data_IF_328031487253
#
_entry.id   IF_328031487253
#
_cell.length_a   1.000
_cell.length_b   1.000
_cell.length_c   1.000
_cell.angle_alpha   90.00
_cell.angle_beta   90.00
_cell.angle_gamma   90.00
#
_symmetry.space_group_name_H-M   'P 1'
#
loop_
_entity.id
_entity.type
_entity.pdbx_description
1 polymer ?
#
# COMPACT_ATOMS: atom_id res chain seq x y z
N UNK A 1 9.38 31.96 19.10
CA UNK A 1 9.61 30.18 18.51
C UNK A 1 9.16 29.90 20.18
N UNK A 2 8.01 29.01 20.50
CA UNK A 2 7.90 28.78 21.74
C UNK A 2 8.10 27.74 22.42
N UNK A 3 9.19 27.41 23.18
CA UNK A 3 9.85 26.32 23.69
C UNK A 3 9.54 25.44 24.73
N UNK A 4 8.24 25.70 24.87
CA UNK A 4 6.93 24.52 25.68
C UNK A 4 6.64 24.07 24.95
N UNK A 5 6.58 22.62 25.73
CA UNK A 5 5.95 21.18 25.76
C UNK A 5 4.74 21.23 26.55
N UNK A 6 3.76 20.50 25.88
CA UNK A 6 2.38 19.60 26.22
C UNK A 6 2.76 18.18 26.61
N UNK A 7 2.34 17.92 28.03
CA UNK A 7 2.66 16.81 28.35
C UNK A 7 0.95 16.24 29.10
N UNK A 8 1.00 15.38 28.57
CA UNK A 8 -0.55 14.79 29.17
C UNK A 8 -0.30 13.48 29.35
N UNK A 9 -0.96 13.17 31.30
CA UNK A 9 -0.75 11.87 31.34
C UNK A 9 -2.21 11.90 32.48
N UNK A 10 -2.71 12.46 32.01
CA UNK A 10 -4.49 12.58 32.69
C UNK A 10 -5.16 12.33 31.36
N UNK A 11 -6.71 13.45 30.85
CA UNK A 11 -7.67 13.43 30.37
C UNK A 11 -7.59 14.87 30.41
N UNK A 12 -7.87 15.26 29.06
CA UNK A 12 -8.01 16.41 28.14
C UNK A 12 -9.10 16.66 27.12
N UNK A 13 -10.28 17.11 27.96
CA UNK A 13 -11.56 17.28 27.00
C UNK A 13 -11.69 18.66 26.67
N UNK A 14 -12.35 18.60 25.05
CA UNK A 14 -12.45 19.91 24.58
C UNK A 14 -13.08 20.00 23.45
N UNK A 15 -14.29 21.24 22.41
CA UNK A 15 -14.67 20.95 21.62
C UNK A 15 -13.60 21.28 20.45
N UNK A 16 -12.52 22.01 20.87
CA UNK A 16 -11.34 22.34 20.00
C UNK A 16 -9.76 22.56 20.70
N UNK A 17 -8.86 21.33 20.36
CA UNK A 17 -7.77 21.46 21.15
C UNK A 17 -6.27 21.55 20.33
N UNK A 18 -6.10 23.02 20.35
CA UNK A 18 -5.02 23.46 19.74
C UNK A 18 -3.52 23.33 20.60
N UNK A 19 -3.08 22.37 19.90
CA UNK A 19 -1.44 22.30 20.52
C UNK A 19 -0.32 23.32 19.36
N UNK A 20 0.67 24.18 20.57
CA UNK A 20 1.59 24.73 19.42
C UNK A 20 2.65 24.83 20.38
N UNK A 21 4.02 24.43 20.28
CA UNK A 21 5.10 23.96 21.10
C UNK A 21 6.34 23.59 20.30
N UNK A 22 7.14 22.74 20.91
CA UNK A 22 8.52 22.27 20.60
C UNK A 22 7.80 20.44 20.96
N UNK A 23 7.44 19.82 21.61
CA UNK A 23 7.19 18.59 21.47
C UNK A 23 5.14 18.37 22.11
N UNK A 24 4.63 17.51 21.74
CA UNK A 24 3.47 17.22 22.17
C UNK A 24 3.70 15.50 22.49
N UNK A 25 3.17 15.30 23.91
CA UNK A 25 3.72 13.77 24.51
C UNK A 25 2.27 13.43 25.14
N UNK A 26 1.67 12.59 24.83
CA UNK A 26 0.43 12.44 25.54
C UNK A 26 0.47 10.68 25.62
N UNK A 27 0.33 10.03 27.37
CA UNK A 27 0.47 9.32 27.87
C UNK A 27 -1.06 8.64 28.25
N UNK A 28 -1.77 9.55 28.56
CA UNK A 28 -2.95 9.62 29.05
C UNK A 28 -4.22 9.55 27.94
N UNK A 29 -5.43 10.50 28.11
CA UNK A 29 -6.87 10.53 27.03
C UNK A 29 -6.66 12.01 26.47
N UNK A 30 -6.75 12.10 25.16
CA UNK A 30 -7.04 13.16 24.37
C UNK A 30 -8.92 13.10 23.70
N UNK A 31 -9.37 13.81 24.43
CA UNK A 31 -11.18 13.85 23.66
C UNK A 31 -11.27 15.40 22.92
N UNK A 32 -11.82 15.57 21.35
CA UNK A 32 -11.86 16.71 21.11
C UNK A 32 -12.99 16.42 19.55
N UNK A 33 -13.61 17.72 19.48
CA UNK A 33 -14.04 18.02 18.14
C UNK A 33 -13.60 17.81 17.18
N UNK A 34 -12.50 18.34 17.55
CA UNK A 34 -11.06 18.87 16.41
C UNK A 34 -9.94 18.83 17.58
N UNK A 35 -8.47 18.54 17.12
CA UNK A 35 -7.36 18.41 17.52
C UNK A 35 -6.49 18.81 16.23
N UNK A 36 -6.07 19.73 16.46
CA UNK A 36 -4.65 20.42 15.58
C UNK A 36 -3.32 20.49 16.76
N UNK A 37 -2.18 20.12 15.79
CA UNK A 37 -1.12 19.78 17.05
C UNK A 37 -0.02 20.57 15.70
N UNK A 38 0.62 21.62 16.15
CA UNK A 38 1.50 22.42 14.91
C UNK A 38 3.01 22.33 15.70
N UNK A 39 4.00 21.10 15.99
CA UNK A 39 4.99 20.62 17.16
C UNK A 39 5.88 20.56 16.09
N UNK A 40 7.42 20.24 16.63
CA UNK A 40 8.29 19.62 15.86
C UNK A 40 8.38 18.21 16.43
N UNK A 41 7.64 17.55 17.44
CA UNK A 41 7.76 16.54 17.89
C UNK A 41 6.06 15.82 18.50
N UNK A 42 5.50 14.88 17.91
CA UNK A 42 4.57 14.22 18.62
C UNK A 42 5.11 12.72 19.01
N UNK A 43 4.57 12.56 20.28
CA UNK A 43 4.78 10.99 21.58
C UNK A 43 3.31 10.93 21.58
N UNK A 44 2.83 10.06 21.23
CA UNK A 44 1.37 9.18 21.23
C UNK A 44 1.39 7.83 21.98
N UNK A 45 1.77 7.55 23.58
CA UNK A 45 1.76 6.33 24.14
C UNK A 45 0.16 6.04 24.86
N UNK A 46 -0.96 6.74 24.28
CA UNK A 46 -2.18 7.09 25.30
C UNK A 46 -3.21 6.67 24.17
N UNK A 47 -3.82 7.11 24.04
CA UNK A 47 -5.25 7.71 23.05
C UNK A 47 -5.64 9.40 22.90
N UNK A 48 -5.44 9.13 21.61
CA UNK A 48 -5.82 10.79 20.89
C UNK A 48 -7.37 10.14 19.98
N UNK A 49 -8.59 11.19 20.48
CA UNK A 49 -9.70 10.38 19.42
C UNK A 49 -10.55 12.05 19.49
N UNK A 50 -10.58 11.93 18.25
CA UNK A 50 -11.78 13.12 17.98
C UNK A 50 -12.64 12.95 16.89
N UNK A 51 -14.18 13.77 17.01
CA UNK A 51 -15.13 13.56 16.78
C UNK A 51 -15.20 14.15 15.39
N UNK A 52 -14.47 14.73 15.06
CA UNK A 52 -13.89 15.31 13.82
C UNK A 52 -12.59 15.13 12.75
N UNK A 53 -11.68 15.85 13.16
CA UNK A 53 -10.57 16.03 12.76
C UNK A 53 -9.21 15.80 13.48
N UNK A 54 -8.22 15.44 12.70
CA UNK A 54 -7.07 15.31 13.61
C UNK A 54 -5.89 15.82 12.64
N UNK A 55 -5.00 16.76 12.81
CA UNK A 55 -4.43 17.54 11.92
C UNK A 55 -2.97 17.58 12.96
N UNK A 56 -1.58 16.63 12.30
CA UNK A 56 -0.90 16.74 13.12
C UNK A 56 0.66 17.14 11.89
N UNK A 57 1.05 18.72 12.28
CA UNK A 57 1.98 19.52 11.37
C UNK A 57 3.31 18.83 12.53
N UNK A 58 3.86 17.98 12.63
CA UNK A 58 4.83 17.65 13.31
C UNK A 58 6.07 17.08 12.35
N UNK A 59 7.18 17.02 12.58
CA UNK A 59 8.39 16.53 12.12
C UNK A 59 8.79 14.71 12.48
N UNK A 60 8.40 14.91 13.49
CA UNK A 60 8.39 13.30 13.84
C UNK A 60 6.80 12.77 14.95
N UNK A 61 6.22 11.54 14.34
CA UNK A 61 4.93 11.11 14.91
C UNK A 61 5.58 9.93 15.33
N UNK A 62 5.60 9.31 16.79
CA UNK A 62 5.38 8.31 17.10
C UNK A 62 4.07 7.86 18.00
N UNK A 63 3.86 6.86 17.38
CA UNK A 63 2.33 6.40 18.22
C UNK A 63 3.03 4.90 18.48
N UNK A 64 2.54 4.47 19.46
CA UNK A 64 2.19 3.45 19.90
C UNK A 64 0.91 2.61 20.69
N UNK A 65 -0.05 3.52 20.77
CA UNK A 65 -1.49 3.20 21.64
C UNK A 65 -2.12 3.61 19.86
N UNK A 66 -3.77 4.85 20.27
CA UNK A 66 -4.17 5.05 19.43
C UNK A 66 -4.46 6.75 19.29
N UNK A 67 -4.47 6.66 17.71
CA UNK A 67 -5.37 7.53 17.25
C UNK A 67 -5.83 7.66 16.48
N UNK A 68 -7.49 8.38 16.59
CA UNK A 68 -8.80 8.18 16.15
C UNK A 68 -9.24 9.21 15.60
N UNK A 69 -9.75 9.43 14.66
CA UNK A 69 -10.49 10.72 14.65
C UNK A 69 -12.08 10.22 13.49
N UNK A 70 -13.48 10.37 14.23
CA UNK A 70 -14.31 9.87 12.67
C UNK A 70 -14.18 10.68 11.31
N UNK A 71 -13.77 11.91 11.31
CA UNK A 71 -13.62 11.81 9.81
C UNK A 71 -12.67 11.88 9.24
N UNK A 72 -11.26 12.40 9.38
CA UNK A 72 -9.80 12.26 9.09
C UNK A 72 -8.48 12.49 9.98
N UNK A 73 -7.42 11.93 9.57
CA UNK A 73 -5.88 12.11 10.57
C UNK A 73 -5.32 12.46 9.69
N UNK A 74 -5.16 13.55 9.68
CA UNK A 74 -3.40 14.00 8.08
C UNK A 74 -2.12 14.79 9.40
N UNK A 75 -1.12 13.91 8.75
CA UNK A 75 0.24 14.12 9.00
C UNK A 75 0.31 15.22 7.94
N UNK A 76 1.27 15.64 8.27
CA UNK A 76 2.54 16.26 6.77
C UNK A 76 3.61 16.78 7.34
N UNK A 77 4.66 16.02 6.41
CA UNK A 77 6.33 16.26 6.73
C UNK A 77 6.46 15.43 7.85
N UNK A 78 5.98 14.34 8.46
CA UNK A 78 6.46 13.55 9.59
C UNK A 78 6.89 12.30 8.95
N UNK A 79 8.43 12.21 9.86
CA UNK A 79 8.69 10.37 10.11
C UNK A 79 7.83 10.30 11.07
N UNK A 80 6.92 8.84 10.54
CA UNK A 80 6.12 8.36 10.76
C UNK A 80 6.35 6.69 11.44
N UNK A 81 6.42 6.90 12.76
CA UNK A 81 6.55 5.58 13.57
C UNK A 81 5.06 4.90 14.12
N UNK A 82 4.70 3.86 13.74
CA UNK A 82 3.44 3.52 14.17
C UNK A 82 3.47 2.17 14.30
N UNK A 83 3.40 1.97 15.88
CA UNK A 83 3.25 0.30 16.33
C UNK A 83 2.29 -0.10 17.33
N UNK A 84 1.17 1.40 17.08
CA UNK A 84 -0.10 0.89 17.78
C UNK A 84 -0.99 1.11 16.46
N UNK A 85 -2.38 2.15 16.45
CA UNK A 85 -3.26 1.72 15.72
C UNK A 85 -3.56 3.33 15.03
N UNK A 86 -3.28 3.93 14.00
CA UNK A 86 -4.12 5.02 13.24
C UNK A 86 -4.99 4.78 12.92
N UNK A 87 -6.46 5.11 12.93
CA UNK A 87 -7.60 5.22 12.64
C UNK A 87 -8.98 6.75 11.90
N UNK A 88 -9.39 6.19 10.82
CA UNK A 88 -10.49 6.95 10.52
C UNK A 88 -11.33 6.75 9.74
N UNK A 89 -13.12 7.31 9.86
CA UNK A 89 -14.02 6.51 9.18
C UNK A 89 -13.71 7.26 7.66
N UNK A 90 -13.21 8.78 7.60
CA UNK A 90 -12.82 8.95 6.19
C UNK A 90 -11.63 9.04 5.26
N UNK A 91 -10.66 9.52 5.97
CA UNK A 91 -9.27 9.46 5.45
C UNK A 91 -7.88 9.48 6.46
N UNK A 92 -7.15 8.58 5.93
CA UNK A 92 -5.43 8.79 6.93
C UNK A 92 -4.97 9.13 5.37
N UNK A 93 -4.06 10.58 5.72
CA UNK A 93 -3.09 11.09 4.98
C UNK A 93 -1.86 11.40 5.61
N UNK A 94 -0.58 10.69 4.90
CA UNK A 94 0.40 10.43 5.32
C UNK A 94 1.32 10.92 4.53
N UNK A 95 1.61 12.02 4.22
CA UNK A 95 2.44 13.04 2.90
C UNK A 95 3.51 13.23 3.28
N UNK A 96 4.51 13.76 2.29
CA UNK A 96 6.08 13.34 2.39
C UNK A 96 6.26 12.70 3.80
N UNK A 97 6.21 11.95 3.78
CA UNK A 97 6.73 11.09 5.39
C UNK A 97 7.65 10.14 5.20
N UNK A 98 8.29 10.08 5.48
CA UNK A 98 8.37 8.36 5.87
C UNK A 98 8.03 7.64 7.00
N UNK A 99 7.41 6.59 6.83
CA UNK A 99 6.62 5.66 7.42
C UNK A 99 6.71 4.33 7.90
N UNK A 100 7.00 4.27 8.91
CA UNK A 100 7.30 2.62 9.87
C UNK A 100 6.10 2.02 10.50
N UNK A 101 5.31 1.10 9.63
CA UNK A 101 4.31 1.23 10.03
C UNK A 101 4.75 -0.14 10.74
N UNK A 102 4.82 -0.66 12.30
CA UNK A 102 4.45 -2.03 12.59
C UNK A 102 2.53 -2.73 13.57
N UNK A 103 2.29 -1.62 13.70
CA UNK A 103 0.51 -1.94 14.24
C UNK A 103 -0.54 -1.75 12.93
N UNK A 104 -1.36 -0.50 13.23
CA UNK A 104 -2.53 -0.63 12.14
C UNK A 104 -2.53 0.77 11.46
N UNK A 105 -2.97 0.79 10.45
CA UNK A 105 -3.19 2.05 9.79
C UNK A 105 -5.13 1.67 8.81
N UNK A 106 -5.94 1.73 9.63
CA UNK A 106 -7.46 1.42 9.25
C UNK A 106 -8.02 3.24 8.18
N UNK A 107 -8.56 3.07 7.47
CA UNK A 107 -9.42 4.25 6.83
C UNK A 107 -10.01 3.61 5.89
N UNK A 108 -11.48 4.39 5.81
CA UNK A 108 -12.29 4.72 4.04
C UNK A 108 -11.24 5.09 3.19
N UNK A 109 -10.21 5.58 3.21
CA UNK A 109 -9.13 6.25 2.45
C UNK A 109 -7.73 6.31 3.44
N UNK A 110 -6.70 5.55 2.63
CA UNK A 110 -5.71 5.51 3.02
C UNK A 110 -5.15 6.10 1.96
N UNK A 111 -3.86 7.33 2.06
CA UNK A 111 -3.06 8.11 1.13
C UNK A 111 -1.29 8.32 1.91
N UNK A 112 -0.61 7.46 0.91
CA UNK A 112 0.17 7.93 1.60
C UNK A 112 1.46 8.51 -0.02
N UNK A 113 1.63 10.04 0.27
CA UNK A 113 1.91 10.32 -1.19
C UNK A 113 3.51 10.75 -0.87
N UNK A 114 3.83 10.60 -1.79
CA UNK A 114 5.59 11.36 -1.78
C UNK A 114 6.52 10.78 -0.85
N UNK A 115 6.32 9.99 -0.40
CA UNK A 115 7.19 9.40 0.82
C UNK A 115 8.14 8.79 0.63
N UNK A 116 9.15 9.17 1.13
CA UNK A 116 10.89 9.30 1.35
C UNK A 116 11.26 7.49 1.41
N UNK A 117 10.46 7.07 2.10
CA UNK A 117 10.81 5.67 2.94
C UNK A 117 9.32 5.02 3.22
N UNK A 118 9.18 3.80 3.13
CA UNK A 118 8.05 3.10 3.37
C UNK A 118 8.56 1.64 3.99
N UNK A 119 8.27 1.39 4.99
CA UNK A 119 8.66 -0.11 5.71
C UNK A 119 7.19 -0.44 6.48
N UNK A 120 6.48 -1.40 6.27
CA UNK A 120 5.40 -1.97 6.78
C UNK A 120 5.23 -3.31 6.97
N UNK A 121 5.69 -4.11 7.89
CA UNK A 121 5.36 -4.70 8.74
C UNK A 121 4.21 -5.65 9.08
N UNK A 122 3.26 -4.50 9.72
CA UNK A 122 1.71 -4.45 10.09
C UNK A 122 0.70 -4.63 9.35
N UNK A 123 -0.01 -3.74 9.48
CA UNK A 123 -1.52 -3.53 8.77
C UNK A 123 -1.71 -2.54 8.08
N UNK A 124 -2.35 -2.17 6.61
CA UNK A 124 -2.92 -1.35 5.91
C UNK A 124 -3.69 -1.67 5.55
N UNK A 125 -5.17 -0.92 5.70
CA UNK A 125 -6.68 -1.76 5.24
C UNK A 125 -7.31 -0.23 5.20
N UNK A 126 -8.18 -0.45 3.76
CA UNK A 126 -9.09 1.26 3.35
C UNK A 126 -9.80 0.01 2.42
N UNK A 127 -10.90 1.06 2.04
CA UNK A 127 -12.02 1.13 1.03
C UNK A 127 -10.58 1.34 -0.25
N UNK A 128 -9.85 2.33 -0.27
CA UNK A 128 -9.21 3.10 -1.08
C UNK A 128 -7.74 3.25 -0.85
N UNK A 129 -6.61 2.88 -1.00
CA UNK A 129 -5.34 2.58 -0.42
C UNK A 129 -4.70 2.87 -1.53
N UNK A 130 -3.78 4.18 -1.38
CA UNK A 130 -3.00 4.75 -2.48
C UNK A 130 -1.47 5.37 -2.32
N UNK A 131 -0.51 4.50 -1.93
CA UNK A 131 1.27 4.24 -1.76
C UNK A 131 2.11 5.03 -2.67
N UNK A 132 1.99 5.95 -3.13
CA UNK A 132 3.18 6.68 -3.73
C UNK A 132 4.25 7.07 -3.12
N UNK A 133 5.40 6.18 -3.15
CA UNK A 133 6.28 5.73 -2.94
C UNK A 133 7.82 6.31 -3.97
N UNK A 134 8.59 6.94 -3.50
CA UNK A 134 9.74 8.13 -4.13
C UNK A 134 10.70 7.21 -4.81
N UNK A 135 10.37 5.63 -3.60
CA UNK A 135 12.11 4.75 -3.70
C UNK A 135 11.52 3.46 -4.11
N UNK A 136 12.72 2.64 -3.81
CA UNK A 136 12.26 1.23 -3.70
C UNK A 136 11.11 0.63 -2.54
N UNK A 137 10.23 -0.37 -2.97
CA UNK A 137 9.07 -0.68 -2.13
C UNK A 137 9.69 -1.99 -1.72
N UNK A 138 9.37 -2.53 -0.47
CA UNK A 138 9.92 -3.66 0.34
C UNK A 138 8.32 -3.78 1.22
N UNK A 139 6.91 -4.64 0.38
CA UNK A 139 5.87 -5.20 0.76
C UNK A 139 5.86 -6.45 1.73
N UNK A 140 6.08 -5.74 3.20
CA UNK A 140 6.63 -7.46 4.14
C UNK A 140 4.81 -7.53 5.04
N UNK A 141 3.79 -6.87 5.60
CA UNK A 141 2.74 -6.76 6.19
C UNK A 141 1.72 -6.87 5.42
N UNK A 142 0.61 -7.12 6.01
CA UNK A 142 -0.55 -6.45 4.90
C UNK A 142 -1.13 -5.46 4.47
N UNK A 143 -1.27 -5.39 3.04
CA UNK A 143 -1.98 -4.36 2.62
C UNK A 143 -3.35 -5.21 1.72
N UNK A 144 -4.81 -4.41 2.50
CA UNK A 144 -5.88 -4.80 1.42
C UNK A 144 -6.48 -3.50 1.30
N UNK A 145 -7.36 -3.19 0.00
CA UNK A 145 -7.72 -2.42 -0.89
C UNK A 145 -9.14 -2.72 -1.04
N UNK A 146 -10.21 -2.64 -0.37
CA UNK A 146 -11.88 -2.96 -0.50
C UNK A 146 -11.97 -2.88 -2.19
N UNK A 147 -12.24 -1.56 -2.91
CA UNK A 147 -12.15 -1.18 -3.58
C UNK A 147 -11.18 -0.69 -4.84
N UNK A 148 -9.98 -0.20 -4.32
CA UNK A 148 -8.79 -0.05 -4.91
C UNK A 148 -7.64 -0.24 -3.87
N UNK A 149 -6.58 -0.68 -4.48
CA UNK A 149 -5.23 -0.56 -3.77
C UNK A 149 -4.56 -0.53 -5.07
N UNK A 150 -4.19 1.23 -4.84
CA UNK A 150 -2.70 1.13 -5.58
C UNK A 150 -1.63 1.74 -5.35
N UNK A 151 -0.42 1.23 -6.00
CA UNK A 151 1.07 0.88 -5.26
C UNK A 151 1.77 1.55 -6.39
N UNK A 152 2.85 2.26 -5.95
CA UNK A 152 3.11 3.07 -7.35
C UNK A 152 4.67 3.44 -6.11
N UNK A 153 6.18 2.90 -7.13
CA UNK A 153 7.26 2.89 -6.29
C UNK A 153 8.28 2.51 -7.73
N UNK A 154 9.52 2.64 -7.33
CA UNK A 154 10.64 2.47 -8.37
C UNK A 154 10.91 1.39 -8.77
N UNK A 155 11.25 0.12 -7.63
CA UNK A 155 10.79 -1.18 -8.08
C UNK A 155 10.21 -1.45 -6.85
N UNK A 156 9.03 -2.54 -7.10
CA UNK A 156 8.29 -2.97 -6.31
C UNK A 156 8.88 -4.51 -5.57
N UNK A 157 8.90 -4.90 -4.58
CA UNK A 157 8.68 -6.20 -4.23
C UNK A 157 7.90 -6.56 -3.02
N UNK A 158 7.04 -7.86 -3.39
CA UNK A 158 5.98 -7.69 -2.99
C UNK A 158 6.52 -9.59 -1.87
N UNK A 159 6.62 -9.28 -0.56
CA UNK A 159 6.81 -10.37 0.24
C UNK A 159 5.75 -10.36 1.44
N UNK A 160 4.83 -9.64 1.40
CA UNK A 160 3.91 -9.73 2.05
C UNK A 160 2.49 -10.11 1.42
N UNK A 161 1.66 -10.12 2.41
CA UNK A 161 0.07 -10.46 1.52
C UNK A 161 -0.71 -8.94 1.09
N UNK A 162 -0.94 -9.20 -0.32
CA UNK A 162 -1.00 -7.95 -0.62
C UNK A 162 -2.41 -8.25 -1.70
N UNK A 163 -3.70 -8.24 -1.12
CA UNK A 163 -4.96 -8.24 -1.18
C UNK A 163 -6.19 -7.24 -1.74
N UNK A 164 -7.15 -7.76 -2.35
CA UNK A 164 -8.04 -6.65 -2.60
C UNK A 164 -9.28 -7.31 -2.79
N UNK A 165 -10.86 -6.49 -3.19
CA UNK A 165 -12.06 -6.97 -3.60
C UNK A 165 -12.41 -6.31 -5.12
N UNK A 166 -11.24 -5.08 -5.25
CA UNK A 166 -11.67 -4.63 -6.33
C UNK A 166 -11.05 -4.44 -7.40
N UNK A 167 -10.11 -3.31 -7.64
CA UNK A 167 -8.80 -3.52 -8.44
C UNK A 167 -7.51 -3.00 -7.29
N UNK A 168 -6.34 -3.80 -7.61
CA UNK A 168 -5.31 -3.68 -7.41
C UNK A 168 -4.70 -3.27 -8.73
N UNK A 169 -3.51 -2.22 -8.05
CA UNK A 169 -2.50 -1.46 -9.53
C UNK A 169 -1.30 -1.37 -9.02
N UNK A 170 -0.43 -2.23 -9.75
CA UNK A 170 1.05 -1.55 -9.62
C UNK A 170 1.92 -1.12 -10.54
N UNK A 171 2.40 0.14 -10.20
CA UNK A 171 3.50 0.85 -11.02
C UNK A 171 4.71 1.25 -10.83
N UNK A 172 5.53 0.38 -11.36
CA UNK A 172 6.52 0.27 -11.13
C UNK A 172 8.05 0.07 -12.41
N UNK A 173 9.21 0.07 -11.93
CA UNK A 173 10.00 -0.13 -12.74
C UNK A 173 10.31 -1.69 -12.94
N UNK A 174 10.81 -1.97 -12.07
CA UNK A 174 10.67 -3.87 -11.72
C UNK A 174 9.88 -4.18 -10.49
N UNK A 175 9.15 -5.51 -10.64
CA UNK A 175 7.87 -5.73 -9.81
C UNK A 175 8.36 -7.18 -9.70
N UNK A 176 8.39 -7.65 -8.11
CA UNK A 176 8.46 -9.19 -7.82
C UNK A 176 7.97 -9.25 -7.16
N UNK A 177 7.02 -10.27 -7.34
CA UNK A 177 6.00 -11.15 -6.33
C UNK A 177 6.62 -12.29 -6.01
N UNK A 178 6.77 -12.46 -4.69
CA UNK A 178 7.07 -13.07 -3.90
C UNK A 178 6.10 -13.96 -2.99
N UNK A 179 4.62 -13.54 -2.89
CA UNK A 179 3.54 -13.76 -1.82
C UNK A 179 2.48 -13.38 -2.71
N UNK A 180 1.82 -13.64 -2.11
CA UNK A 180 -0.34 -13.27 -2.84
C UNK A 180 -0.03 -12.54 -3.35
N UNK A 181 -0.69 -12.03 -4.37
CA UNK A 181 -1.05 -10.76 -5.21
C UNK A 181 -2.54 -11.04 -5.50
N UNK A 182 -3.57 -10.66 -4.64
CA UNK A 182 -4.86 -11.90 -5.59
C UNK A 182 -6.21 -10.48 -5.23
N UNK A 183 -7.18 -10.07 -6.29
CA UNK A 183 -7.76 -9.73 -6.22
C UNK A 183 -9.35 -9.86 -7.54
N UNK A 184 -10.14 -9.11 -7.56
CA UNK A 184 -10.97 -9.28 -8.02
C UNK A 184 -10.17 -9.03 -10.39
N UNK A 185 -9.77 -7.57 -9.69
CA UNK A 185 -8.76 -7.33 -11.30
C UNK A 185 -7.47 -6.94 -10.75
N UNK A 186 -6.08 -7.46 -10.99
CA UNK A 186 -5.00 -7.09 -11.06
C UNK A 186 -4.66 -6.30 -12.31
N UNK A 187 -3.88 -5.04 -11.99
CA UNK A 187 -3.31 -4.89 -13.05
C UNK A 187 -1.74 -4.53 -12.58
N UNK A 188 -0.55 -5.44 -13.18
CA UNK A 188 0.78 -4.69 -13.21
C UNK A 188 1.55 -4.21 -14.45
N UNK A 189 1.88 -2.62 -14.16
CA UNK A 189 2.43 -2.03 -15.04
C UNK A 189 4.42 -2.15 -14.55
N UNK A 190 4.74 -2.85 -15.16
CA UNK A 190 6.31 -2.55 -15.21
C UNK A 190 6.94 -1.86 -16.09
N UNK A 191 8.07 -1.10 -16.06
CA UNK A 191 8.78 -0.52 -17.35
C UNK A 191 10.01 -1.38 -17.78
N UNK A 192 10.04 -2.41 -16.44
CA UNK A 192 11.56 -3.36 -16.92
C UNK A 192 10.80 -4.84 -16.86
N UNK A 193 11.81 -5.49 -15.57
CA UNK A 193 11.23 -7.55 -15.23
C UNK A 193 10.29 -6.89 -14.27
N UNK A 194 9.49 -7.87 -14.88
CA UNK A 194 7.97 -8.41 -13.96
C UNK A 194 8.60 -10.20 -13.41
N UNK A 195 8.55 -10.38 -12.21
CA UNK A 195 9.45 -12.01 -11.76
C UNK A 195 7.87 -12.34 -10.92
N UNK A 196 7.16 -13.28 -10.98
CA UNK A 196 6.28 -14.06 -10.38
C UNK A 196 6.88 -14.88 -9.39
N UNK A 197 7.35 -15.37 -8.75
CA UNK A 197 7.80 -16.19 -7.97
C UNK A 197 6.32 -16.42 -6.71
N UNK A 198 5.44 -16.15 -6.75
CA UNK A 198 3.87 -17.06 -6.19
C UNK A 198 2.51 -16.62 -7.21
N UNK A 199 2.06 -16.63 -6.36
CA UNK A 199 0.33 -16.39 -7.18
C UNK A 199 0.04 -14.87 -7.77
N UNK A 200 -0.56 -14.74 -8.47
CA UNK A 200 -1.03 -13.57 -9.27
C UNK A 200 -2.64 -14.14 -9.42
N UNK A 201 -3.34 -13.38 -8.42
CA UNK A 201 -4.80 -14.46 -9.37
C UNK A 201 -6.00 -13.24 -9.38
N UNK A 202 -6.96 -13.72 -9.81
CA UNK A 202 -8.42 -12.90 -9.87
C UNK A 202 -9.67 -13.61 -10.76
N UNK A 203 -10.06 -12.25 -11.24
CA UNK A 203 -11.10 -12.69 -12.24
C UNK A 203 -10.41 -12.15 -13.61
N UNK A 204 -10.07 -10.36 -13.81
CA UNK A 204 -9.56 -10.05 -14.61
C UNK A 204 -7.85 -9.62 -14.37
N UNK A 205 -6.99 -9.67 -15.20
CA UNK A 205 -5.27 -9.43 -15.54
C UNK A 205 -5.02 -8.89 -16.51
N UNK A 206 -4.26 -7.73 -16.06
CA UNK A 206 -3.38 -6.99 -16.73
C UNK A 206 -1.96 -6.83 -16.76
N UNK A 207 -0.90 -7.68 -17.25
CA UNK A 207 0.60 -7.26 -16.86
C UNK A 207 1.44 -7.26 -17.79
N UNK A 208 1.95 -5.47 -17.80
CA UNK A 208 3.36 -5.60 -18.68
C UNK A 208 4.34 -5.38 -18.31
N UNK A 209 5.52 -5.77 -18.89
CA UNK A 209 6.69 -5.53 -18.49
C UNK A 209 7.97 -5.24 -19.39
N UNK A 210 8.98 -4.84 -19.80
CA UNK A 210 9.78 -5.57 -20.76
C UNK A 210 9.75 -6.82 -20.89
N UNK A 211 10.36 -7.24 -19.80
CA UNK A 211 10.36 -9.10 -19.82
C UNK A 211 9.05 -8.95 -18.59
N UNK A 212 8.73 -10.53 -18.23
CA UNK A 212 7.69 -11.44 -17.86
C UNK A 212 8.35 -12.82 -17.26
N UNK A 213 8.83 -12.94 -16.14
CA UNK A 213 9.13 -14.59 -15.76
C UNK A 213 7.61 -14.96 -14.86
N UNK A 214 7.67 -16.48 -15.20
CA UNK A 214 6.58 -16.68 -14.22
C UNK A 214 7.38 -18.31 -14.09
N UNK A 215 7.62 -18.41 -12.19
CA UNK A 215 7.96 -19.02 -11.31
C UNK A 215 7.16 -20.19 -10.63
N UNK A 216 5.83 -19.20 -10.94
CA UNK A 216 4.51 -19.75 -10.40
C UNK A 216 3.14 -19.99 -11.20
N UNK A 217 2.06 -19.47 -10.32
CA UNK A 217 0.81 -19.20 -10.80
C UNK A 217 0.56 -18.00 -11.70
N UNK A 218 0.73 -17.75 -12.71
CA UNK A 218 -0.62 -16.04 -13.01
C UNK A 218 -1.79 -17.11 -13.40
N UNK A 219 -2.74 -16.77 -12.84
CA UNK A 219 -4.60 -17.10 -13.11
C UNK A 219 -5.33 -16.08 -12.87
N UNK A 220 -6.47 -16.11 -14.18
CA UNK A 220 -7.42 -15.48 -14.25
C UNK A 220 -8.43 -15.96 -14.45
N UNK A 221 -9.56 -16.17 -13.88
CA UNK A 221 -10.78 -16.75 -14.44
C UNK A 221 -11.52 -16.32 -15.62
N UNK A 222 -11.80 -15.01 -15.70
CA UNK A 222 -12.12 -14.59 -17.19
C UNK A 222 -11.18 -14.53 -18.65
N UNK A 223 -10.23 -13.06 -17.82
CA UNK A 223 -9.35 -12.66 -19.27
C UNK A 223 -8.23 -12.43 -18.60
N UNK A 224 -7.04 -12.80 -19.05
CA UNK A 224 -5.94 -12.59 -18.99
C UNK A 224 -5.19 -11.90 -19.91
N UNK A 225 -4.55 -10.38 -20.28
CA UNK A 225 -3.72 -9.86 -20.91
C UNK A 225 -1.96 -9.69 -20.75
N UNK A 226 -1.32 -9.90 -21.64
CA UNK A 226 0.10 -9.68 -20.98
C UNK A 226 0.49 -8.39 -22.16
N UNK A 227 1.04 -7.72 -21.89
CA UNK A 227 1.84 -6.87 -23.47
C UNK A 227 3.16 -6.45 -22.67
N UNK A 228 4.00 -7.49 -23.82
CA UNK A 228 5.41 -7.40 -23.36
C UNK A 228 6.26 -7.23 -24.51
N UNK A 229 7.20 -6.32 -24.11
CA UNK A 229 8.04 -6.03 -25.02
C UNK A 229 9.32 -6.64 -25.82
N UNK A 230 9.63 -7.57 -24.69
CA UNK A 230 10.83 -8.85 -25.32
C UNK A 230 10.05 -9.99 -24.80
N UNK A 231 10.67 -10.89 -23.48
CA UNK A 231 10.18 -12.57 -23.32
C UNK A 231 9.12 -12.53 -22.30
N UNK A 232 8.46 -13.25 -22.76
CA UNK A 232 7.81 -14.02 -21.70
C UNK A 232 8.15 -15.20 -21.50
N UNK A 233 8.39 -15.87 -20.49
CA UNK A 233 9.14 -17.07 -19.88
C UNK A 233 7.83 -17.79 -18.63
N UNK A 234 7.74 -18.73 -19.00
CA UNK A 234 6.80 -19.28 -18.32
C UNK A 234 7.62 -21.16 -17.92
N UNK A 235 7.98 -20.89 -16.77
CA UNK A 235 8.97 -22.11 -16.22
C UNK A 235 8.58 -23.45 -16.13
N UNK A 236 9.70 -24.38 -16.13
CA UNK A 236 8.81 -25.74 -15.71
C UNK A 236 7.96 -25.51 -14.90
N UNK A 237 6.70 -26.55 -15.39
CA UNK A 237 5.98 -26.90 -14.11
C UNK A 237 5.18 -25.65 -13.62
N UNK A 238 4.81 -24.59 -14.35
CA UNK A 238 4.46 -23.53 -14.06
C UNK A 238 3.28 -23.39 -15.17
N UNK A 239 2.14 -22.28 -14.25
CA UNK A 239 1.03 -22.11 -15.11
C UNK A 239 0.72 -20.51 -15.39
N UNK A 240 0.37 -20.09 -16.41
CA UNK A 240 -0.69 -18.92 -17.04
C UNK A 240 -1.81 -19.48 -17.85
N UNK A 241 -2.86 -18.73 -16.60
CA UNK A 241 -4.36 -19.12 -17.04
C UNK A 241 -5.05 -18.02 -16.94
N UNK A 242 -5.90 -17.90 -18.49
CA UNK A 242 -6.64 -16.95 -18.79
C UNK A 242 -7.96 -17.61 -18.93
N UNK A 243 -9.20 -17.27 -17.98
CA UNK A 243 -10.06 -18.58 -18.43
C UNK A 243 -10.75 -18.50 -19.51
N UNK A 244 -11.59 -17.36 -19.64
CA UNK A 244 -12.31 -17.08 -20.87
C UNK A 244 -11.51 -16.90 -21.94
N UNK A 245 -10.81 -16.12 -21.47
CA UNK A 245 -9.76 -15.39 -23.21
C UNK A 245 -8.64 -15.09 -22.47
N UNK A 246 -7.44 -15.43 -23.20
CA UNK A 246 -5.88 -15.13 -22.95
C UNK A 246 -4.75 -14.05 -24.03
N UNK A 247 -4.61 -13.34 -23.58
CA UNK A 247 -4.02 -12.40 -24.72
C UNK A 247 -2.45 -12.17 -24.35
N UNK A 248 -1.86 -12.96 -25.00
CA UNK A 248 0.17 -12.83 -24.87
C UNK A 248 0.66 -12.10 -25.73
N UNK A 249 1.34 -10.83 -26.09
CA UNK A 249 1.91 -9.99 -27.07
C UNK A 249 3.11 -9.69 -26.33
N UNK A 250 4.67 -10.66 -26.75
CA UNK A 250 5.51 -10.53 -26.77
C UNK A 250 7.04 -10.75 -27.99
N UNK A 251 8.19 -10.10 -27.71
CA UNK A 251 8.85 -10.59 -28.85
C UNK A 251 9.05 -12.18 -28.98
N UNK A 252 9.16 -12.85 -27.40
CA UNK A 252 9.73 -14.47 -27.86
C UNK A 252 8.46 -14.40 -26.66
N UNK A 253 7.77 -16.21 -26.65
CA UNK A 253 6.82 -16.57 -25.74
C UNK A 253 7.64 -17.72 -25.41
N UNK A 254 8.21 -18.27 -24.35
CA UNK A 254 9.25 -19.30 -23.99
C UNK A 254 8.20 -19.89 -23.07
N UNK A 255 7.63 -21.67 -23.00
CA UNK A 255 6.60 -22.05 -22.77
C UNK A 255 7.71 -23.35 -22.45
N UNK A 256 8.93 -23.65 -21.41
CA UNK A 256 9.42 -24.62 -21.16
C UNK A 256 8.83 -25.87 -19.94
N UNK A 257 8.21 -26.94 -21.05
CA UNK A 257 7.82 -28.11 -19.40
C UNK A 257 6.38 -27.51 -19.09
N UNK A 258 5.95 -26.64 -19.21
CA UNK A 258 4.89 -24.68 -18.32
C UNK A 258 3.84 -25.59 -19.33
N UNK A 259 2.78 -24.99 -18.70
CA UNK A 259 1.18 -24.67 -19.22
C UNK A 259 0.80 -23.09 -19.56
N UNK A 260 0.00 -23.04 -20.77
CA UNK A 260 -0.20 -22.13 -20.95
C UNK A 260 -2.07 -22.69 -21.22
N UNK A 261 -2.46 -21.42 -20.65
CA UNK A 261 -4.02 -22.00 -20.94
C UNK A 261 -4.82 -21.30 -20.79
N UNK A 262 -5.90 -21.43 -21.99
CA UNK A 262 -6.99 -20.24 -21.93
C UNK A 262 -8.31 -20.66 -22.91
N UNK A 263 -9.54 -20.21 -22.56
CA UNK A 263 -10.69 -20.13 -23.62
C UNK A 263 -10.20 -20.37 -24.91
N UNK A 264 -10.54 -19.11 -25.28
CA UNK A 264 -10.13 -18.28 -26.57
C UNK A 264 -8.19 -17.81 -26.52
N UNK A 265 -7.34 -18.10 -27.02
CA UNK A 265 -6.42 -17.67 -27.04
C UNK A 265 -5.90 -16.99 -28.44
N UNK A 266 -5.00 -15.53 -27.94
CA UNK A 266 -4.22 -14.85 -28.63
C UNK A 266 -2.85 -14.77 -28.43
N UNK A 267 -1.97 -15.81 -29.25
CA UNK A 267 -0.18 -16.04 -28.38
C UNK A 267 0.01 -15.11 -29.77
N UNK A 268 0.69 -13.65 -30.09
CA UNK A 268 1.40 -13.08 -30.56
C UNK A 268 2.86 -12.79 -30.58
N UNK A 269 3.64 -13.51 -30.93
CA UNK A 269 5.06 -13.87 -30.52
C UNK A 269 5.59 -13.52 -32.38
N UNK A 270 6.91 -12.49 -32.22
CA UNK A 270 7.69 -12.28 -33.43
C UNK A 270 8.77 -13.84 -33.63
N UNK A 271 9.31 -14.69 -32.28
CA UNK A 271 9.83 -15.42 -33.01
C UNK A 271 9.22 -16.78 -31.91
#
# INVERSE_FOLDING_TARGET
KATSSLVNSGTVDGKGIDVAGAEFTNSGKINGENIKAQVASTRNDGFIYSGKDIDLTTNTLINTKEITAVNNVNTANANVTNSGKIASNGRVLLDNSAIANTGEILSGEVFMRNAQRFDNTGTIKGNNVELGINQDINLTGNLHGQQRLKISGNNITNNGNTTGTGLIEINSNDFTNNRELASDTVVVNGRGEVVNNSMITGNNGKVSGRNITNNDLIAFDNYLEMNVQGKVQNNKGKVIYGGQALAIKANEIMNDEAEILGGNMDLNAAK
#
